data_IF_247842135350
#
_entry.id   IF_247842135350
#
_cell.length_a   1.000
_cell.length_b   1.000
_cell.length_c   1.000
_cell.angle_alpha   90.00
_cell.angle_beta   90.00
_cell.angle_gamma   90.00
#
_symmetry.space_group_name_H-M   'P 1'
#
loop_
_entity.id
_entity.type
_entity.pdbx_description
1 polymer ?
#
# COMPACT_ATOMS: atom_id res chain seq x y z
N UNK A 1 3.47 -5.16 6.05
CA UNK A 1 4.64 -5.48 5.10
C UNK A 1 4.25 -4.84 3.51
N UNK A 2 5.49 -4.05 2.92
CA UNK A 2 5.16 -3.76 1.56
C UNK A 2 6.00 -4.82 1.10
N UNK A 3 5.30 -5.28 0.33
CA UNK A 3 6.05 -6.23 -1.14
C UNK A 3 7.29 -5.19 -2.04
N UNK A 4 8.57 -5.53 -2.26
CA UNK A 4 9.05 -4.74 -3.26
C UNK A 4 8.81 -4.46 -4.45
N UNK A 5 7.73 -5.25 -5.23
CA UNK A 5 7.24 -5.35 -6.40
C UNK A 5 5.74 -4.39 -6.25
N UNK A 6 5.65 -4.16 -5.26
CA UNK A 6 4.58 -2.93 -5.15
C UNK A 6 4.56 -1.76 -6.01
N UNK A 7 3.64 -0.86 -6.17
CA UNK A 7 4.50 0.67 -7.38
C UNK A 7 3.17 1.12 -6.40
N UNK A 8 3.87 2.49 -5.52
CA UNK A 8 3.19 3.29 -4.72
C UNK A 8 3.90 4.21 -5.14
N UNK A 9 3.20 5.49 -5.50
CA UNK A 9 3.21 7.22 -5.52
C UNK A 9 3.65 7.52 -4.17
N UNK A 10 4.27 8.47 -4.01
CA UNK A 10 5.19 8.87 -2.88
C UNK A 10 3.80 9.63 -2.37
N UNK A 11 3.12 10.40 -2.59
CA UNK A 11 2.14 10.90 -2.10
C UNK A 11 0.89 10.26 -1.80
N UNK A 12 1.12 8.51 -1.80
CA UNK A 12 0.15 8.05 -1.20
C UNK A 12 0.23 7.74 0.77
N UNK A 13 -1.01 7.82 1.49
CA UNK A 13 -0.54 7.67 2.76
C UNK A 13 -1.07 6.32 3.31
N UNK A 14 -0.03 5.61 3.56
CA UNK A 14 -0.24 4.31 4.39
C UNK A 14 -0.24 4.59 6.10
N UNK A 15 -1.27 3.74 6.62
CA UNK A 15 -1.67 3.36 8.14
C UNK A 15 -0.70 2.36 8.77
N UNK A 16 -0.26 2.51 9.91
CA UNK A 16 0.29 1.89 10.24
C UNK A 16 -0.22 0.43 9.90
N UNK A 17 0.93 -0.82 10.16
CA UNK A 17 0.34 -1.92 10.52
C UNK A 17 -0.17 -2.55 8.53
N UNK A 18 -0.03 -1.92 7.96
CA UNK A 18 -0.68 -2.14 6.72
C UNK A 18 0.06 -3.17 5.84
N UNK A 19 -0.05 -3.92 5.29
CA UNK A 19 0.09 -5.07 4.55
C UNK A 19 -0.26 -4.97 2.74
N UNK A 20 0.86 -4.94 2.01
CA UNK A 20 0.55 -5.03 0.37
C UNK A 20 1.38 -6.00 -0.26
N UNK A 21 0.48 -6.51 -0.85
CA UNK A 21 1.42 -7.34 -1.46
C UNK A 21 2.13 -7.20 -3.21
N UNK A 22 2.98 -8.27 -3.63
CA UNK A 22 3.16 -7.91 -4.87
C UNK A 22 2.37 -7.13 -6.07
N UNK A 23 2.90 -6.44 -6.90
CA UNK A 23 2.34 -5.70 -7.96
C UNK A 23 0.97 -5.38 -7.83
N UNK A 24 0.64 -4.76 -6.43
CA UNK A 24 -0.34 -4.00 -5.84
C UNK A 24 0.29 -2.30 -6.39
N UNK A 25 -0.35 -1.46 -7.23
CA UNK A 25 -0.48 0.07 -7.93
C UNK A 25 -1.26 0.60 -6.77
N UNK A 26 -0.79 1.92 -6.21
CA UNK A 26 -1.22 2.90 -5.66
C UNK A 26 -1.18 3.73 -6.15
N UNK A 27 -2.16 4.69 -6.58
CA UNK A 27 -1.73 6.02 -7.61
C UNK A 27 -1.94 7.40 -6.43
N UNK A 28 -1.36 8.57 -6.75
CA UNK A 28 -1.78 9.54 -6.05
C UNK A 28 -3.21 9.90 -5.66
N UNK A 29 -3.06 10.82 -4.34
CA UNK A 29 -4.32 10.56 -3.47
C UNK A 29 -4.97 9.12 -2.45
N UNK A 30 -4.21 8.63 -2.46
CA UNK A 30 -4.59 7.49 -1.70
C UNK A 30 -4.53 7.18 -0.31
N UNK A 31 -5.97 6.58 0.57
CA UNK A 31 -5.91 6.93 1.80
C UNK A 31 -5.83 5.31 2.58
N UNK A 32 -4.59 4.36 2.67
CA UNK A 32 -4.89 3.13 3.25
C UNK A 32 -5.18 3.36 4.96
N UNK A 33 -5.94 2.81 5.62
CA UNK A 33 -6.57 2.71 6.77
C UNK A 33 -5.19 1.84 7.74
N UNK A 34 -5.09 1.96 9.37
CA UNK A 34 -4.34 1.20 9.75
C UNK A 34 -4.95 -0.89 10.11
N UNK A 35 -4.16 -1.71 9.64
CA UNK A 35 -4.11 -3.16 9.85
C UNK A 35 -5.04 -3.10 8.29
N UNK A 36 -5.17 -2.69 7.66
CA UNK A 36 -5.29 -3.07 6.22
C UNK A 36 -4.71 -4.15 5.45
N UNK A 37 -5.18 -5.23 5.06
CA UNK A 37 -4.29 -6.23 3.84
C UNK A 37 -5.06 -6.32 2.76
N UNK A 38 -4.01 -5.31 1.60
CA UNK A 38 -4.29 -5.83 0.16
C UNK A 38 -2.95 -6.85 -0.15
N UNK A 39 -3.97 -7.68 -1.00
CA UNK A 39 -3.02 -9.08 -1.64
C UNK A 39 -3.82 -10.11 -2.34
N UNK A 40 -3.48 -10.44 -3.21
CA UNK A 40 -1.56 -11.01 -3.20
C UNK A 40 -0.84 -9.90 -3.86
#
# INVERSE_FOLDING_TARGET
>A
MISPLASIHPDARIGENVEIGPFTTISADVEIGEGTWIGP
#
